data_IF_919707739169
#
_entry.id   IF_919707739169
#
_cell.length_a   1.000
_cell.length_b   1.000
_cell.length_c   1.000
_cell.angle_alpha   90.00
_cell.angle_beta   90.00
_cell.angle_gamma   90.00
#
_symmetry.space_group_name_H-M   'P 1'
#
loop_
_entity.id
_entity.type
_entity.pdbx_description
1 polymer ?
#
# COMPACT_ATOMS: atom_id res chain seq x y z
N UNK A 1 27.67 6.49 58.24
CA UNK A 1 26.76 5.54 57.87
C UNK A 1 25.21 6.73 57.89
N UNK A 2 24.33 7.29 56.94
CA UNK A 2 23.49 7.93 57.06
C UNK A 2 22.28 7.18 57.05
N UNK A 3 21.42 6.63 58.22
CA UNK A 3 20.36 5.53 58.16
C UNK A 3 18.55 6.89 57.55
N UNK A 4 18.94 6.45 56.20
CA UNK A 4 17.58 7.03 55.69
C UNK A 4 15.97 6.32 56.28
N UNK A 5 15.53 6.77 57.08
CA UNK A 5 14.42 6.61 57.84
C UNK A 5 12.95 6.12 56.46
N UNK A 6 13.11 5.18 56.08
CA UNK A 6 12.16 4.12 55.22
C UNK A 6 10.60 4.96 55.02
N UNK A 7 9.87 4.82 56.05
CA UNK A 7 8.99 5.82 56.12
C UNK A 7 9.15 7.34 55.72
N UNK A 8 9.74 8.03 55.91
CA UNK A 8 9.69 9.32 54.77
C UNK A 8 10.23 9.39 53.45
N UNK A 9 10.62 8.12 53.04
CA UNK A 9 10.53 7.86 51.63
C UNK A 9 9.02 7.73 50.85
N UNK A 10 8.52 7.06 51.75
CA UNK A 10 6.93 5.95 51.81
C UNK A 10 6.15 7.29 51.48
N UNK A 11 6.25 7.68 52.15
CA UNK A 11 5.68 9.44 52.30
C UNK A 11 5.64 10.18 51.30
N UNK A 12 6.66 10.59 51.16
CA UNK A 12 6.90 11.55 49.55
C UNK A 12 6.35 10.45 48.24
N UNK A 13 7.08 9.34 48.20
CA UNK A 13 6.20 8.50 47.25
C UNK A 13 5.10 8.84 46.84
N UNK A 14 3.96 8.61 48.10
CA UNK A 14 2.32 8.51 48.20
C UNK A 14 2.11 10.25 47.72
N UNK A 15 2.92 11.14 48.55
CA UNK A 15 2.61 12.37 47.88
C UNK A 15 2.55 12.29 46.68
N UNK A 16 3.56 12.33 45.79
CA UNK A 16 3.99 12.36 44.47
C UNK A 16 3.25 11.48 43.48
N UNK A 17 2.69 10.76 43.92
CA UNK A 17 1.05 9.72 43.23
C UNK A 17 0.13 10.56 43.40
N UNK A 18 -0.28 10.85 44.45
CA UNK A 18 -1.74 11.59 44.69
C UNK A 18 -1.85 13.21 43.83
N UNK A 19 -0.49 13.50 43.86
CA UNK A 19 -0.20 14.64 42.93
C UNK A 19 -0.61 14.46 41.43
N UNK A 20 0.10 13.91 41.49
CA UNK A 20 0.19 12.64 39.66
C UNK A 20 -1.36 12.67 39.48
N UNK A 21 -1.66 11.49 40.07
CA UNK A 21 -3.25 11.41 40.21
C UNK A 21 -4.26 12.89 39.67
N UNK A 22 -4.31 13.85 40.85
CA UNK A 22 -4.80 15.01 40.86
C UNK A 22 -4.47 16.04 39.35
N UNK A 23 -3.36 15.57 38.88
CA UNK A 23 -2.76 16.57 38.17
C UNK A 23 -3.61 16.01 36.53
N UNK A 24 -3.31 14.32 36.43
CA UNK A 24 -4.00 14.09 35.50
C UNK A 24 -5.83 14.12 35.58
N UNK A 25 -6.40 13.67 36.55
CA UNK A 25 -7.41 13.93 37.11
C UNK A 25 -8.30 15.42 36.52
N UNK A 26 -7.28 16.68 36.90
CA UNK A 26 -7.60 17.97 36.58
C UNK A 26 -7.74 18.30 35.00
N UNK A 27 -6.57 17.83 34.17
CA UNK A 27 -6.26 17.22 32.93
C UNK A 27 -7.48 16.91 31.95
N UNK A 28 -7.75 16.06 32.44
CA UNK A 28 -8.89 15.11 31.86
C UNK A 28 -10.31 16.01 31.88
N UNK A 29 -10.34 16.88 33.07
CA UNK A 29 -11.75 17.46 33.05
C UNK A 29 -11.69 18.68 32.53
N UNK A 30 -10.67 19.24 32.10
CA UNK A 30 -10.12 20.58 31.19
C UNK A 30 -10.15 20.06 29.80
N UNK A 31 -10.26 18.84 29.14
CA UNK A 31 -10.53 18.55 28.04
C UNK A 31 -11.80 18.65 27.82
N UNK A 32 -12.43 17.95 28.61
CA UNK A 32 -13.74 17.33 28.39
C UNK A 32 -14.90 18.41 28.73
N UNK A 33 -14.59 19.50 29.06
CA UNK A 33 -14.88 21.31 29.31
C UNK A 33 -14.89 21.63 27.94
N UNK A 34 -13.44 21.61 27.43
CA UNK A 34 -13.17 22.50 25.77
C UNK A 34 -14.28 22.10 25.00
N UNK A 35 -14.80 21.00 25.34
CA UNK A 35 -15.56 20.27 23.80
C UNK A 35 -17.03 20.50 24.13
N UNK A 36 -17.68 21.11 25.37
CA UNK A 36 -18.93 21.56 24.86
C UNK A 36 -18.87 23.38 24.80
N UNK A 37 -19.40 23.49 23.88
CA UNK A 37 -19.69 24.76 23.81
C UNK A 37 -21.05 25.34 24.28
N UNK A 38 -21.15 26.38 24.96
CA UNK A 38 -22.43 26.77 25.89
C UNK A 38 -23.22 27.22 24.63
N UNK A 39 -24.72 26.83 24.73
CA UNK A 39 -25.83 27.05 24.27
C UNK A 39 -25.92 28.04 23.16
N UNK A 40 -25.99 27.53 22.01
CA UNK A 40 -26.56 28.03 20.98
C UNK A 40 -28.21 27.96 20.79
N UNK A 41 -29.03 29.45 21.66
CA UNK A 41 -30.16 29.56 21.25
C UNK A 41 -30.72 29.84 19.70
N UNK A 42 -31.49 29.42 19.82
CA UNK A 42 -32.25 29.81 17.51
C UNK A 42 -33.04 30.72 17.83
N UNK A 43 -32.34 32.20 17.30
CA UNK A 43 -33.30 32.95 16.66
C UNK A 43 -31.68 33.78 15.90
N UNK A 44 -31.76 33.75 14.68
CA UNK A 44 -31.04 34.41 13.47
C UNK A 44 -31.74 33.98 12.07
N UNK A 45 -32.62 35.06 11.62
CA UNK A 45 -33.37 35.27 10.10
C UNK A 45 -31.65 34.43 9.45
N UNK A 46 -31.88 34.06 8.56
CA UNK A 46 -31.17 34.05 7.15
C UNK A 46 -31.71 33.88 6.11
N UNK A 47 -32.67 34.62 5.32
CA UNK A 47 -32.89 34.93 3.99
C UNK A 47 -32.31 33.77 3.02
N UNK A 48 -33.00 32.72 2.88
CA UNK A 48 -33.00 31.88 1.72
C UNK A 48 -32.84 32.69 0.65
N UNK A 49 -31.54 32.78 0.23
CA UNK A 49 -31.67 33.11 -1.22
C UNK A 49 -31.46 31.61 -2.06
N UNK A 50 -32.36 31.21 -2.41
CA UNK A 50 -32.45 30.09 -3.55
C UNK A 50 -31.45 29.92 -4.68
N UNK A 51 -30.83 28.67 -4.17
CA UNK A 51 -29.43 28.31 -5.55
C UNK A 51 -30.85 27.34 -6.40
N UNK A 52 -30.29 28.25 -7.59
CA UNK A 52 -30.91 27.46 -8.94
C UNK A 52 -30.93 25.89 -8.59
N UNK A 53 -32.18 25.13 -9.18
CA UNK A 53 -32.43 23.88 -9.08
C UNK A 53 -31.21 23.38 -10.34
N UNK A 54 -30.51 22.44 -9.51
CA UNK A 54 -29.33 21.53 -10.16
C UNK A 54 -30.10 20.70 -11.05
N UNK A 55 -30.15 20.73 -12.00
CA UNK A 55 -30.85 19.50 -13.39
C UNK A 55 -29.80 17.97 -12.61
N UNK A 56 -30.73 17.25 -12.55
CA UNK A 56 -30.38 15.87 -12.08
C UNK A 56 -29.63 15.29 -13.12
N UNK A 57 -28.59 14.83 -13.00
CA UNK A 57 -28.14 13.92 -14.05
C UNK A 57 -28.66 12.71 -14.41
N UNK A 58 -29.13 12.31 -15.58
CA UNK A 58 -30.13 10.98 -15.73
C UNK A 58 -29.48 9.90 -15.68
N UNK A 59 -28.49 9.39 -15.47
CA UNK A 59 -28.74 8.04 -15.66
C UNK A 59 -29.18 7.15 -16.55
N UNK A 60 -28.86 7.20 -17.61
CA UNK A 60 -29.72 7.01 -18.41
C UNK A 60 -29.30 5.04 -19.13
N UNK A 61 -28.47 4.87 -17.81
CA UNK A 61 -27.90 3.37 -18.41
C UNK A 61 -29.30 2.52 -17.48
N UNK A 62 -30.18 1.59 -17.98
CA UNK A 62 -30.95 0.75 -16.88
C UNK A 62 -30.11 -0.50 -16.21
N UNK A 63 -30.35 -0.37 -14.83
CA UNK A 63 -29.18 -1.86 -14.41
C UNK A 63 -29.63 -3.26 -15.08
N UNK A 64 -28.25 -3.90 -15.59
CA UNK A 64 -28.15 -4.97 -16.05
C UNK A 64 -28.82 -5.52 -15.34
N UNK A 65 -29.90 -6.67 -15.35
CA UNK A 65 -30.89 -7.76 -14.75
C UNK A 65 -30.27 -9.53 -14.88
N UNK A 66 -28.93 -9.28 -15.07
CA UNK A 66 -28.43 -10.32 -15.15
C UNK A 66 -27.67 -10.96 -13.89
N UNK A 67 -27.87 -11.90 -13.19
CA UNK A 67 -27.19 -12.20 -12.15
C UNK A 67 -25.97 -12.14 -12.04
N UNK A 68 -24.90 -11.45 -11.75
CA UNK A 68 -23.50 -11.22 -11.97
C UNK A 68 -22.75 -12.64 -11.30
N UNK A 69 -22.56 -13.50 -11.74
CA UNK A 69 -21.63 -14.80 -11.56
C UNK A 69 -20.75 -14.10 -10.79
N UNK A 70 -20.08 -14.20 -9.57
CA UNK A 70 -18.83 -13.90 -9.23
C UNK A 70 -17.58 -14.40 -9.96
N UNK A 71 -17.14 -13.98 -10.21
CA UNK A 71 -15.97 -14.01 -11.11
C UNK A 71 -14.55 -14.28 -9.76
N UNK A 72 -14.37 -15.51 -9.37
CA UNK A 72 -13.15 -15.96 -8.41
C UNK A 72 -11.90 -16.44 -9.21
N UNK A 73 -11.83 -15.88 -10.79
CA UNK A 73 -10.06 -16.84 -11.13
C UNK A 73 -9.61 -15.24 -10.91
N UNK A 74 -9.82 -13.98 -10.70
CA UNK A 74 -9.25 -12.90 -10.68
C UNK A 74 -7.71 -12.66 -11.88
N UNK A 75 -9.28 -12.81 -12.68
CA UNK A 75 -8.51 -12.68 -14.40
C UNK A 75 -9.38 -11.38 -15.02
N UNK A 76 -10.43 -11.24 -13.90
CA UNK A 76 -11.00 -9.28 -14.53
C UNK A 76 -10.14 -8.14 -14.70
N UNK A 77 -10.63 -7.02 -15.23
CA UNK A 77 -9.97 -6.24 -15.17
C UNK A 77 -9.09 -5.27 -14.19
N UNK A 78 -9.61 -5.60 -12.64
CA UNK A 78 -9.06 -5.54 -11.60
C UNK A 78 -8.44 -6.69 -11.22
N UNK A 79 -7.78 -7.56 -11.01
CA UNK A 79 -7.19 -8.36 -11.07
C UNK A 79 -7.33 -9.52 -10.02
N UNK A 80 -9.28 -9.50 -9.65
CA UNK A 80 -9.81 -9.59 -8.51
C UNK A 80 -9.75 -8.99 -7.45
N UNK A 81 -9.56 -7.85 -7.28
CA UNK A 81 -9.30 -6.83 -6.24
C UNK A 81 -10.84 -6.04 -6.72
N UNK A 82 -11.23 -4.99 -5.87
CA UNK A 82 -11.97 -4.24 -6.23
C UNK A 82 -11.77 -2.93 -6.83
N UNK A 83 -10.56 -2.61 -6.51
CA UNK A 83 -10.05 -1.63 -7.23
C UNK A 83 -8.09 -1.74 -7.57
N UNK A 84 -7.82 -1.15 -8.19
CA UNK A 84 -6.23 -1.02 -8.44
C UNK A 84 -5.85 0.67 -8.66
N UNK A 85 -5.00 1.02 -7.41
CA UNK A 85 -4.71 2.16 -7.29
C UNK A 85 -3.66 2.66 -7.55
N UNK A 86 -3.28 3.65 -7.99
CA UNK A 86 -1.96 4.03 -8.05
C UNK A 86 -1.69 5.31 -7.42
N UNK A 87 -0.62 5.35 -6.53
CA UNK A 87 0.40 6.35 -5.86
C UNK A 87 1.32 7.23 -6.78
N UNK A 88 0.41 7.97 -6.92
CA UNK A 88 1.43 9.19 -7.99
C UNK A 88 1.08 11.00 -7.67
N UNK A 89 2.13 11.69 -7.96
CA UNK A 89 2.24 13.08 -8.15
C UNK A 89 1.54 13.76 -9.31
N UNK A 90 1.04 12.87 -10.16
CA UNK A 90 0.43 13.24 -11.61
C UNK A 90 1.43 13.25 -12.56
N UNK A 91 3.28 12.86 -12.46
CA UNK A 91 4.31 13.03 -13.43
C UNK A 91 3.50 12.41 -14.61
N UNK A 92 3.69 13.25 -15.63
CA UNK A 92 3.19 12.59 -16.81
C UNK A 92 3.59 11.40 -17.86
N UNK A 93 5.10 11.21 -17.61
CA UNK A 93 5.70 9.81 -18.13
C UNK A 93 5.59 8.89 -17.21
N UNK A 94 4.93 9.00 -16.10
CA UNK A 94 4.64 7.86 -15.17
C UNK A 94 3.50 7.37 -15.32
N UNK A 95 2.08 8.62 -14.99
CA UNK A 95 0.81 8.23 -15.42
C UNK A 95 0.67 6.97 -16.88
N UNK A 96 1.10 8.43 -17.74
CA UNK A 96 0.94 7.92 -19.54
C UNK A 96 1.63 6.47 -19.34
N UNK A 97 2.30 6.22 -19.30
CA UNK A 97 2.99 4.85 -19.38
C UNK A 97 2.54 3.84 -18.64
N UNK A 98 2.20 4.01 -17.39
CA UNK A 98 0.96 3.49 -16.39
C UNK A 98 -0.33 2.69 -17.51
N UNK A 99 -0.86 3.79 -18.18
CA UNK A 99 -2.32 3.80 -18.31
C UNK A 99 -1.89 2.85 -19.44
N UNK A 100 -0.87 3.57 -20.66
CA UNK A 100 0.07 2.60 -21.47
C UNK A 100 -0.64 1.04 -21.90
N UNK A 101 0.49 0.81 -20.08
CA UNK A 101 0.17 -0.69 -19.67
C UNK A 101 -0.63 -1.29 -19.61
N UNK A 102 -1.52 -0.51 -19.03
CA UNK A 102 -2.81 -1.05 -18.27
C UNK A 102 -3.73 -1.24 -19.41
N UNK A 103 -3.40 -0.50 -20.61
CA UNK A 103 -4.37 -0.71 -21.47
C UNK A 103 -3.81 -2.09 -22.28
N UNK A 104 -2.80 -2.42 -22.26
CA UNK A 104 -2.57 -3.47 -23.44
C UNK A 104 -2.35 -4.69 -22.63
N UNK A 105 -2.58 -4.52 -21.43
CA UNK A 105 -2.60 -6.03 -20.55
C UNK A 105 -4.21 -5.77 -20.48
N UNK A 106 -5.06 -5.13 -20.65
CA UNK A 106 -6.82 -4.72 -20.66
C UNK A 106 -6.85 -4.97 -18.93
N UNK A 107 -6.43 -4.53 -18.03
CA UNK A 107 -6.28 -4.21 -16.58
C UNK A 107 -6.72 -2.36 -16.59
N UNK A 108 -7.15 -2.57 -15.24
CA UNK A 108 -7.74 -0.72 -15.11
C UNK A 108 -6.92 -0.22 -13.86
N UNK A 109 -6.51 0.95 -13.92
CA UNK A 109 -5.33 1.17 -13.00
C UNK A 109 -6.15 2.77 -12.45
N UNK A 110 -6.71 2.95 -11.60
CA UNK A 110 -6.85 4.26 -11.16
C UNK A 110 -6.10 5.10 -10.83
N UNK A 111 -6.01 6.20 -10.94
CA UNK A 111 -4.50 7.72 -9.83
C UNK A 111 -5.18 8.08 -9.46
N UNK A 112 -5.59 8.06 -8.12
CA UNK A 112 -6.95 9.10 -7.16
C UNK A 112 -5.49 10.13 -7.57
N UNK A 113 -6.82 11.16 -6.85
CA UNK A 113 -5.62 12.61 -6.78
C UNK A 113 -5.12 12.49 -5.61
N UNK A 114 -3.84 12.84 -5.17
CA UNK A 114 -3.27 13.01 -3.91
C UNK A 114 -3.66 14.73 -3.54
N UNK A 115 -3.49 14.47 -2.06
CA UNK A 115 -3.56 16.04 -1.33
C UNK A 115 -2.54 16.79 -1.34
N UNK A 116 -2.61 18.19 -1.57
CA UNK A 116 -1.64 18.71 -1.34
C UNK A 116 -1.39 19.10 -0.18
N UNK A 117 -0.18 18.48 0.73
CA UNK A 117 0.01 19.01 1.82
C UNK A 117 0.68 20.48 1.69
N UNK A 118 0.79 21.27 3.24
CA UNK A 118 1.33 22.09 2.98
C UNK A 118 3.00 21.79 3.39
N UNK A 119 4.02 23.11 3.15
CA UNK A 119 5.29 22.71 4.03
C UNK A 119 5.60 22.83 5.45
N UNK A 120 4.96 23.52 6.26
CA UNK A 120 4.48 23.22 7.38
C UNK A 120 3.95 21.92 8.42
N UNK A 121 3.12 21.67 7.41
CA UNK A 121 2.28 20.32 7.57
C UNK A 121 3.29 19.37 7.48
N UNK A 122 4.30 18.87 6.69
CA UNK A 122 5.31 18.07 6.32
C UNK A 122 6.05 18.25 7.36
N UNK A 123 7.11 19.24 7.20
CA UNK A 123 7.59 19.41 8.06
C UNK A 123 7.35 18.94 10.13
N UNK A 124 6.06 19.46 10.24
CA UNK A 124 5.39 18.68 11.36
C UNK A 124 5.73 17.86 11.57
N UNK A 125 5.07 16.73 10.46
CA UNK A 125 5.13 14.95 10.08
C UNK A 125 6.99 15.07 10.41
N UNK A 126 7.39 15.48 9.88
CA UNK A 126 9.14 15.35 9.77
C UNK A 126 9.62 14.98 11.41
N UNK A 127 9.47 16.09 12.28
CA UNK A 127 9.74 16.29 13.46
C UNK A 127 9.33 15.94 14.46
N UNK A 128 7.58 15.60 14.51
CA UNK A 128 7.19 14.15 15.00
C UNK A 128 7.32 12.47 14.66
N UNK A 129 7.15 12.34 13.83
CA UNK A 129 6.93 10.98 12.75
C UNK A 129 8.51 10.32 12.60
N UNK A 130 8.20 9.13 11.98
CA UNK A 130 9.35 8.17 12.00
C UNK A 130 10.31 8.49 10.94
N UNK A 131 10.39 9.73 9.62
CA UNK A 131 11.31 9.87 9.11
C UNK A 131 11.65 11.38 9.02
N UNK A 132 12.59 11.67 9.05
CA UNK A 132 13.46 13.46 8.13
C UNK A 132 13.37 13.15 7.30
N UNK A 133 13.60 12.77 6.26
CA UNK A 133 13.73 12.50 4.98
C UNK A 133 12.51 13.29 4.32
N UNK A 134 12.38 14.67 3.15
CA UNK A 134 10.88 14.76 2.64
C UNK A 134 10.11 14.18 1.99
N UNK A 135 10.84 13.62 0.52
CA UNK A 135 10.25 12.27 -0.16
C UNK A 135 9.99 11.42 0.96
N UNK A 136 10.39 10.94 1.68
CA UNK A 136 9.83 9.79 2.85
C UNK A 136 8.73 10.13 3.60
N UNK A 137 8.23 11.25 4.19
CA UNK A 137 7.61 11.98 4.48
C UNK A 137 6.28 11.92 3.48
N UNK A 138 6.74 12.77 2.52
CA UNK A 138 5.23 12.47 1.68
C UNK A 138 4.81 11.20 1.21
N UNK A 139 5.82 9.91 0.60
CA UNK A 139 5.49 8.52 0.43
C UNK A 139 4.56 8.25 1.28
N UNK A 140 4.89 8.33 2.76
CA UNK A 140 3.93 8.01 3.78
C UNK A 140 2.99 8.63 3.84
N UNK A 141 2.45 9.86 3.51
CA UNK A 141 1.40 10.30 3.83
C UNK A 141 0.91 10.08 2.98
N UNK A 142 1.19 9.73 1.46
CA UNK A 142 0.09 9.65 0.39
C UNK A 142 -0.16 8.19 0.52
N UNK A 143 0.63 7.24 0.99
CA UNK A 143 0.06 5.68 1.46
C UNK A 143 -0.88 5.87 2.54
N UNK A 144 -0.73 6.58 3.65
CA UNK A 144 -1.91 6.63 4.21
C UNK A 144 -3.39 6.90 3.78
N UNK A 145 -3.21 8.33 2.79
CA UNK A 145 -4.41 8.97 2.23
C UNK A 145 -5.29 7.36 0.91
N UNK A 146 -4.34 6.84 0.48
CA UNK A 146 -5.03 5.64 -0.26
C UNK A 146 -5.65 4.60 0.69
N UNK A 147 -5.05 3.88 1.36
CA UNK A 147 -5.53 3.38 2.86
C UNK A 147 -7.02 4.02 3.30
N UNK A 148 -7.15 5.27 3.66
CA UNK A 148 -8.34 6.14 4.14
C UNK A 148 -9.19 5.62 2.46
N UNK A 149 -8.89 5.98 1.36
CA UNK A 149 -9.45 6.36 0.41
C UNK A 149 -9.92 4.74 0.67
N UNK A 150 -9.54 3.23 0.43
CA UNK A 150 -9.40 2.06 -0.20
C UNK A 150 -11.36 1.70 1.17
N UNK A 151 -11.07 2.46 2.61
CA UNK A 151 -11.98 2.45 3.75
C UNK A 151 -13.23 3.00 3.38
N UNK A 152 -12.86 4.75 2.63
CA UNK A 152 -14.08 5.09 2.66
C UNK A 152 -14.77 4.93 1.72
N UNK A 153 -14.44 4.13 0.54
CA UNK A 153 -15.03 3.54 -0.40
C UNK A 153 -15.35 1.70 -0.33
N UNK A 154 -15.40 1.68 1.07
CA UNK A 154 -16.22 0.49 1.53
C UNK A 154 -15.58 -1.27 0.37
N UNK A 155 -13.95 -1.08 0.35
CA UNK A 155 -13.61 -2.14 -0.99
C UNK A 155 -13.32 -3.17 0.04
N UNK A 156 -14.03 -4.32 -0.20
CA UNK A 156 -13.48 -5.74 0.17
C UNK A 156 -11.73 -5.94 0.24
N UNK A 157 -11.09 -5.59 -0.68
CA UNK A 157 -9.67 -5.30 -1.10
C UNK A 157 -9.07 -4.43 -2.09
N UNK A 158 -8.27 -3.95 -2.28
CA UNK A 158 -7.38 -3.21 -3.38
C UNK A 158 -5.73 -3.38 -3.34
N UNK A 159 -5.50 -3.37 -4.39
CA UNK A 159 -3.81 -3.49 -4.83
C UNK A 159 -3.67 -2.11 -4.80
N UNK A 160 -2.57 -1.39 -4.63
CA UNK A 160 -1.98 -0.07 -4.23
C UNK A 160 -0.50 -0.62 -5.30
N UNK A 161 -0.06 0.51 -6.23
CA UNK A 161 0.95 0.33 -6.59
C UNK A 161 2.00 1.42 -6.89
N UNK A 162 3.24 1.56 -6.70
CA UNK A 162 3.79 3.01 -7.35
C UNK A 162 3.71 3.61 -8.61
N UNK A 163 3.66 4.53 -9.45
CA UNK A 163 3.64 4.95 -10.55
C UNK A 163 4.56 5.20 -11.72
N UNK A 164 5.27 4.30 -11.33
CA UNK A 164 7.03 3.81 -11.98
C UNK A 164 6.49 1.96 -12.29
N UNK A 165 5.45 1.41 -11.71
CA UNK A 165 5.33 -0.01 -11.57
C UNK A 165 4.94 -0.62 -13.67
N UNK A 166 5.62 -1.57 -13.57
CA UNK A 166 5.34 -2.46 -14.56
C UNK A 166 4.84 -3.64 -14.40
N UNK A 167 4.44 -4.26 -15.45
CA UNK A 167 4.10 -5.80 -15.31
C UNK A 167 4.05 -6.88 -16.67
N UNK A 168 3.77 -7.83 -16.67
CA UNK A 168 3.71 -8.59 -17.88
C UNK A 168 2.51 -8.44 -18.47
N UNK A 169 2.38 -8.47 -19.76
CA UNK A 169 1.15 -8.12 -20.57
C UNK A 169 0.01 -9.40 -20.21
N UNK A 170 0.25 -10.59 -19.82
CA UNK A 170 -0.25 -11.61 -19.82
C UNK A 170 -0.97 -11.84 -18.34
N UNK A 171 -0.44 -10.42 -17.44
CA UNK A 171 -0.63 -10.21 -15.76
C UNK A 171 -2.34 -11.32 -15.52
N UNK A 172 -2.82 -10.75 -16.37
CA UNK A 172 -4.61 -11.58 -15.96
C UNK A 172 -4.48 -13.14 -16.01
N UNK A 173 -3.36 -13.74 -16.60
CA UNK A 173 -2.83 -15.49 -16.12
C UNK A 173 -2.27 -15.59 -15.12
N UNK A 174 -1.24 -14.84 -14.56
CA UNK A 174 -0.76 -14.68 -13.66
C UNK A 174 -1.61 -14.77 -12.11
N UNK A 175 -2.68 -14.01 -11.91
CA UNK A 175 -3.45 -13.75 -11.22
C UNK A 175 -4.09 -14.73 -10.89
N UNK A 176 -5.04 -16.10 -11.19
CA UNK A 176 -5.55 -17.08 -10.91
C UNK A 176 -4.87 -17.57 -10.34
N UNK A 177 -4.03 -18.52 -10.53
CA UNK A 177 -3.25 -19.54 -9.85
C UNK A 177 -2.76 -18.79 -7.93
N UNK A 178 -1.85 -17.39 -8.55
CA UNK A 178 -1.85 -16.53 -7.07
C UNK A 178 -2.88 -16.67 -6.18
N UNK A 179 -4.11 -16.33 -6.56
CA UNK A 179 -5.27 -16.25 -5.32
C UNK A 179 -5.49 -17.61 -4.93
N UNK A 180 -5.79 -18.66 -6.25
CA UNK A 180 -5.93 -20.02 -5.50
C UNK A 180 -4.50 -19.97 -4.61
N UNK A 181 -3.42 -19.48 -4.58
CA UNK A 181 -2.38 -19.74 -3.30
C UNK A 181 -2.39 -19.39 -2.09
N UNK A 182 -2.52 -18.08 -2.22
CA UNK A 182 -3.53 -17.02 -1.72
C UNK A 182 -4.03 -17.59 -0.92
N UNK A 183 -5.12 -18.49 -1.03
CA UNK A 183 -6.56 -18.91 -0.37
C UNK A 183 -6.48 -20.37 0.07
N UNK A 184 -5.28 -20.95 -0.39
CA UNK A 184 -4.57 -22.37 0.51
C UNK A 184 -3.54 -21.64 1.86
N UNK A 185 -2.27 -20.86 1.72
CA UNK A 185 -1.69 -20.63 2.61
C UNK A 185 -2.44 -19.87 3.83
N UNK A 186 -3.66 -19.25 3.31
CA UNK A 186 -4.21 -18.68 4.77
C UNK A 186 -5.44 -19.01 5.53
N UNK A 187 -5.69 -20.68 4.17
CA UNK A 187 -6.82 -21.40 4.77
C UNK A 187 -8.09 -20.47 4.31
N UNK A 188 -8.40 -19.85 3.45
CA UNK A 188 -9.88 -19.08 3.22
C UNK A 188 -10.67 -19.92 3.22
N UNK A 189 -11.95 -19.49 3.81
CA UNK A 189 -13.35 -20.30 4.08
C UNK A 189 -13.80 -21.02 2.80
N UNK A 190 -14.68 -21.87 2.74
CA UNK A 190 -15.05 -21.86 1.33
C UNK A 190 -16.30 -21.46 1.55
N UNK A 191 -17.04 -20.45 2.24
CA UNK A 191 -18.06 -19.56 2.26
C UNK A 191 -17.47 -17.55 1.67
N UNK A 192 -16.06 -17.82 1.63
CA UNK A 192 -15.66 -16.66 1.74
C UNK A 192 -15.16 -16.35 -0.02
N UNK A 193 -15.81 -15.18 -0.61
CA UNK A 193 -16.64 -14.75 -1.81
C UNK A 193 -14.95 -13.96 -2.58
N UNK A 194 -14.39 -13.46 -1.73
CA UNK A 194 -13.02 -12.68 -2.11
C UNK A 194 -12.16 -13.58 -2.99
N UNK A 195 -11.64 -12.95 -4.03
CA UNK A 195 -10.67 -14.01 -5.39
C UNK A 195 -9.30 -14.23 -4.73
N UNK A 196 -9.18 -13.99 -4.16
CA UNK A 196 -7.86 -14.27 -2.86
C UNK A 196 -8.12 -14.21 -1.42
N UNK A 197 -9.12 -14.46 -0.71
CA UNK A 197 -9.92 -14.76 0.11
C UNK A 197 -9.58 -13.48 1.29
N UNK A 198 -10.22 -13.49 2.52
CA UNK A 198 -10.07 -12.28 3.24
C UNK A 198 -9.37 -12.65 4.38
N UNK A 199 -8.42 -13.84 4.87
CA UNK A 199 -8.09 -13.82 5.67
C UNK A 199 -6.52 -13.84 5.74
N UNK A 200 -6.10 -12.30 5.42
CA UNK A 200 -5.10 -12.08 5.79
C UNK A 200 -5.44 -10.20 5.08
N UNK A 201 -3.98 -9.52 5.79
CA UNK A 201 -4.16 -8.20 5.94
C UNK A 201 -3.25 -7.30 4.82
N UNK A 202 -1.95 -8.12 4.37
CA UNK A 202 -1.18 -7.22 3.51
C UNK A 202 -1.00 -8.29 2.60
N UNK A 203 -1.15 -8.17 1.20
CA UNK A 203 -0.23 -9.30 -0.05
C UNK A 203 0.59 -8.54 -0.73
N UNK A 204 1.70 -8.58 -0.67
CA UNK A 204 2.74 -7.86 -1.15
C UNK A 204 2.99 -9.25 -2.98
N UNK A 205 2.54 -8.07 -4.20
CA UNK A 205 2.56 -8.19 -5.24
C UNK A 205 3.76 -7.66 -6.55
N UNK A 206 4.39 -6.79 -5.23
CA UNK A 206 5.53 -6.29 -5.91
C UNK A 206 6.67 -6.03 -4.99
N UNK A 207 7.98 -6.24 -4.81
CA UNK A 207 8.78 -5.58 -3.67
C UNK A 207 10.67 -6.17 -4.26
N UNK A 208 11.25 -5.48 -3.52
CA UNK A 208 12.88 -5.13 -3.67
C UNK A 208 13.19 -6.79 -3.10
N UNK A 209 12.55 -6.96 -2.14
CA UNK A 209 13.13 -8.17 -0.94
C UNK A 209 12.00 -9.27 -0.65
N UNK A 210 11.89 -10.13 -0.05
CA UNK A 210 11.00 -10.97 0.54
C UNK A 210 11.65 -12.94 0.62
N UNK A 211 12.74 -12.87 1.07
CA UNK A 211 13.27 -14.39 0.90
C UNK A 211 12.14 -15.61 1.38
N UNK A 212 11.95 -16.77 0.61
CA UNK A 212 10.79 -17.47 0.69
C UNK A 212 12.01 -17.99 2.15
N UNK A 213 11.25 -18.90 3.25
CA UNK A 213 11.34 -19.23 3.92
C UNK A 213 12.10 -20.69 4.37
N UNK A 214 12.78 -20.91 4.97
CA UNK A 214 13.81 -22.63 5.18
C UNK A 214 12.68 -23.46 5.37
N UNK A 215 12.52 -24.41 4.52
CA UNK A 215 12.25 -25.46 4.96
C UNK A 215 11.28 -26.33 6.17
N UNK A 216 12.03 -25.56 7.19
CA UNK A 216 11.14 -25.78 8.50
C UNK A 216 10.77 -24.68 9.36
N UNK A 217 10.71 -23.86 8.56
CA UNK A 217 10.64 -22.39 9.09
C UNK A 217 9.13 -21.50 8.41
N UNK A 218 8.56 -22.41 7.15
CA UNK A 218 7.27 -21.37 6.67
C UNK A 218 6.57 -22.66 5.61
N UNK A 219 5.37 -22.60 5.47
CA UNK A 219 4.86 -22.89 4.54
C UNK A 219 5.41 -22.17 3.15
N UNK A 220 5.33 -22.74 2.20
CA UNK A 220 5.16 -22.56 0.94
C UNK A 220 4.61 -23.25 -0.28
N UNK A 221 3.55 -22.62 -0.97
CA UNK A 221 2.56 -23.14 -1.98
C UNK A 221 3.69 -23.11 -3.05
N UNK A 222 3.98 -23.83 -3.90
CA UNK A 222 4.63 -23.53 -5.24
C UNK A 222 2.97 -24.36 -6.72
N UNK A 223 3.51 -23.31 -7.43
CA UNK A 223 2.31 -23.25 -8.62
C UNK A 223 3.34 -23.15 -9.96
N UNK A 224 2.93 -23.74 -11.50
CA UNK A 224 3.61 -23.55 -12.68
C UNK A 224 3.05 -21.87 -13.16
N UNK A 225 3.89 -21.76 -13.60
CA UNK A 225 3.70 -19.65 -13.96
C UNK A 225 4.59 -19.76 -15.01
N UNK A 226 4.23 -20.07 -16.43
CA UNK A 226 5.18 -19.48 -17.61
C UNK A 226 5.60 -18.43 -18.19
N UNK A 227 5.21 -17.53 -17.71
CA UNK A 227 5.40 -15.68 -17.32
C UNK A 227 6.10 -15.24 -16.62
N UNK A 228 6.80 -16.18 -16.01
CA UNK A 228 7.88 -15.51 -14.99
C UNK A 228 9.39 -15.47 -15.77
N UNK A 229 9.84 -14.49 -15.70
CA UNK A 229 11.57 -14.72 -15.62
C UNK A 229 12.55 -15.39 -15.47
N UNK A 230 13.34 -16.22 -16.30
CA UNK A 230 13.84 -17.52 -16.06
C UNK A 230 14.65 -16.95 -15.16
N UNK A 231 14.92 -17.60 -14.36
CA UNK A 231 15.68 -18.02 -12.84
C UNK A 231 17.15 -17.08 -12.73
N UNK A 232 17.92 -17.42 -13.86
CA UNK A 232 19.01 -17.18 -13.94
C UNK A 232 19.14 -15.51 -14.42
N UNK A 233 18.10 -15.26 -15.11
CA UNK A 233 17.94 -13.49 -15.56
C UNK A 233 17.46 -12.42 -14.20
N UNK A 234 16.52 -13.46 -13.19
CA UNK A 234 16.11 -12.84 -12.05
C UNK A 234 16.83 -11.73 -11.11
N UNK A 235 16.42 -10.87 -10.89
CA UNK A 235 17.14 -9.75 -10.13
C UNK A 235 16.43 -9.09 -8.78
N UNK A 236 16.80 -9.52 -7.26
CA UNK A 236 16.58 -9.48 -6.57
C UNK A 236 17.36 -8.93 -5.24
N UNK A 237 16.63 -8.15 -4.71
CA UNK A 237 18.20 -7.94 -3.00
C UNK A 237 18.73 -9.29 -2.30
N UNK A 238 17.31 -10.10 -2.33
CA UNK A 238 17.85 -11.79 -1.25
C UNK A 238 17.84 -12.76 -2.88
N UNK A 239 19.18 -13.16 -3.05
CA UNK A 239 19.40 -14.47 -4.19
C UNK A 239 18.80 -15.83 -3.98
N UNK A 240 18.42 -15.77 -2.74
CA UNK A 240 17.99 -17.57 -2.21
C UNK A 240 16.60 -17.29 -3.21
N UNK A 241 15.97 -16.97 -3.53
CA UNK A 241 14.73 -17.14 -4.69
C UNK A 241 15.19 -18.27 -5.36
N UNK A 242 16.24 -17.95 -5.89
CA UNK A 242 17.32 -19.26 -7.01
C UNK A 242 17.18 -20.39 -6.28
N UNK A 243 17.25 -20.53 -5.19
CA UNK A 243 17.45 -22.26 -4.03
C UNK A 243 16.11 -22.61 -4.07
N UNK A 244 15.43 -21.62 -4.37
CA UNK A 244 13.67 -22.29 -4.23
C UNK A 244 12.87 -22.42 -5.25
N UNK A 245 13.11 -21.43 -6.13
CA UNK A 245 12.42 -21.45 -6.97
C UNK A 245 12.80 -21.84 -8.85
N UNK A 246 12.17 -22.62 -9.60
CA UNK A 246 12.93 -23.18 -10.53
C UNK A 246 12.00 -22.29 -12.16
N UNK A 247 12.63 -22.34 -12.87
CA UNK A 247 11.89 -22.26 -14.29
C UNK A 247 10.43 -22.09 -14.27
N UNK A 248 9.34 -21.34 -14.65
CA UNK A 248 8.59 -21.72 -15.35
C UNK A 248 7.83 -21.82 -13.72
N UNK A 249 8.12 -21.25 -13.03
CA UNK A 249 7.42 -21.31 -11.31
C UNK A 249 7.24 -20.25 -10.58
N UNK A 250 5.78 -20.37 -9.80
CA UNK A 250 5.93 -19.33 -8.71
C UNK A 250 5.60 -19.29 -7.85
N UNK A 251 5.80 -19.01 -6.25
CA UNK A 251 5.16 -19.17 -4.93
C UNK A 251 4.30 -18.34 -4.26
N UNK A 252 3.92 -18.77 -3.15
CA UNK A 252 3.62 -17.46 -2.38
C UNK A 252 3.49 -18.59 -0.81
N UNK A 253 3.78 -17.28 -0.31
CA UNK A 253 4.24 -17.83 1.29
C UNK A 253 4.09 -16.86 2.33
N UNK A 254 4.15 -16.69 3.70
CA UNK A 254 3.87 -15.96 4.33
C UNK A 254 4.85 -15.13 4.83
N UNK A 255 5.08 -13.78 4.86
CA UNK A 255 6.00 -12.86 4.45
C UNK A 255 7.49 -12.71 5.91
N UNK A 256 8.72 -12.19 5.37
CA UNK A 256 9.51 -13.09 6.04
C UNK A 256 9.90 -11.70 6.54
N UNK A 257 10.93 -10.97 5.25
CA UNK A 257 11.52 -9.70 5.71
C UNK A 257 11.01 -8.91 3.88
N UNK A 258 9.77 -8.31 3.61
CA UNK A 258 9.10 -7.83 2.81
C UNK A 258 9.63 -5.98 2.69
N UNK A 259 10.45 -5.67 1.59
CA UNK A 259 10.67 -4.41 1.59
C UNK A 259 10.40 -3.81 0.39
N UNK A 260 10.18 -2.66 0.11
CA UNK A 260 9.98 -1.71 -0.67
C UNK A 260 8.54 -2.01 -1.17
N UNK A 261 7.40 -1.09 -1.34
CA UNK A 261 6.12 -0.87 -2.04
C UNK A 261 5.73 -1.18 -3.04
N UNK A 262 6.46 -1.59 -3.86
CA UNK A 262 6.48 -1.46 -5.34
C UNK A 262 4.26 -1.93 -5.66
N UNK A 263 4.44 -2.86 -5.50
CA UNK A 263 2.98 -2.79 -5.33
C UNK A 263 2.65 -4.04 -4.22
N UNK A 264 0.98 -3.55 -3.51
CA UNK A 264 0.95 -4.17 -2.39
C UNK A 264 -0.61 -4.21 -2.13
N UNK A 265 -1.81 -5.30 -2.17
CA UNK A 265 -2.74 -5.12 -1.68
C UNK A 265 -3.13 -5.00 -0.54
N UNK A 266 -4.19 -4.58 0.21
CA UNK A 266 -5.00 -4.86 1.22
C UNK A 266 -6.55 -5.40 1.44
N UNK A 267 -6.56 -6.28 1.95
CA UNK A 267 -8.12 -6.85 2.65
C UNK A 267 -8.84 -5.62 3.51
N UNK A 268 -10.29 -5.27 3.57
CA UNK A 268 -10.79 -4.68 4.08
C UNK A 268 -10.47 -3.91 5.50
N UNK A 269 -10.27 -5.44 6.09
CA UNK A 269 -9.80 -5.54 7.78
C UNK A 269 -8.12 -5.42 7.40
N UNK A 270 -7.31 -5.38 6.34
CA UNK A 270 -5.83 -5.37 6.27
C UNK A 270 -5.94 -3.51 6.50
N UNK A 271 -6.76 -3.25 5.60
CA UNK A 271 -6.74 -1.69 5.38
C UNK A 271 -6.35 -1.27 6.71
N UNK A 272 -7.75 -1.34 7.19
CA UNK A 272 -8.17 -0.40 8.93
C UNK A 272 -6.65 -0.88 9.61
N UNK A 273 -6.43 -2.63 9.36
CA UNK A 273 -5.21 -3.07 10.37
C UNK A 273 -3.71 -1.80 10.43
N UNK A 274 -3.45 -1.83 8.97
CA UNK A 274 -2.19 -1.19 8.47
C UNK A 274 -2.61 0.64 8.78
N UNK A 275 -3.69 1.03 8.14
CA UNK A 275 -3.75 2.12 8.94
C UNK A 275 -3.80 2.57 10.14
N UNK A 276 -4.20 2.12 11.06
CA UNK A 276 -4.15 1.99 12.31
C UNK A 276 -2.84 1.70 13.02
N UNK A 277 -1.90 1.04 12.41
CA UNK A 277 -0.53 0.90 12.61
C UNK A 277 0.57 2.18 12.02
N UNK A 278 -0.17 2.34 10.96
CA UNK A 278 0.67 2.97 10.01
C UNK A 278 0.69 5.19 10.76
N UNK A 279 -0.39 5.19 11.63
CA UNK A 279 -0.82 6.62 12.43
C UNK A 279 -0.07 6.49 13.54
N UNK A 280 0.49 5.08 13.91
CA UNK A 280 1.21 5.55 14.93
C UNK A 280 2.56 6.07 15.23
N UNK A 281 2.84 7.23 13.64
CA UNK A 281 4.00 7.64 12.90
C UNK A 281 5.49 7.05 13.42
N UNK A 282 6.04 5.61 13.38
CA UNK A 282 6.91 4.81 14.18
C UNK A 282 7.57 3.39 13.31
N UNK A 283 8.92 3.41 12.99
CA UNK A 283 8.98 2.61 12.52
C UNK A 283 9.88 2.83 11.01
N UNK A 284 10.91 3.94 10.87
CA UNK A 284 11.23 4.46 9.92
C UNK A 284 10.28 4.51 8.50
N UNK A 285 10.59 4.71 6.96
CA UNK A 285 10.22 5.08 6.03
C UNK A 285 8.68 3.95 5.85
N UNK A 286 7.94 4.36 4.86
CA UNK A 286 6.72 3.90 5.37
C UNK A 286 6.81 2.05 4.94
N UNK A 287 7.17 1.66 4.03
CA UNK A 287 8.07 0.19 3.49
C UNK A 287 9.06 -0.85 4.70
N UNK A 288 9.39 0.18 5.28
CA UNK A 288 10.49 -0.18 6.66
C UNK A 288 9.28 -0.46 7.92
N UNK A 289 8.70 0.23 7.99
CA UNK A 289 7.45 0.30 9.16
C UNK A 289 6.31 -1.46 8.57
N UNK A 290 6.21 -1.40 7.56
CA UNK A 290 5.28 -2.38 6.95
C UNK A 290 5.81 -3.29 7.02
N UNK A 291 7.23 -3.31 7.00
CA UNK A 291 8.09 -4.53 7.02
C UNK A 291 7.76 -5.20 8.53
N UNK A 292 8.41 -4.60 8.94
CA UNK A 292 8.51 -4.75 10.83
C UNK A 292 7.22 -5.05 11.05
N UNK A 293 5.95 -4.62 10.84
CA UNK A 293 4.68 -4.81 11.17
C UNK A 293 4.46 -6.24 11.11
N UNK A 294 5.16 -7.12 9.56
CA UNK A 294 4.41 -8.00 9.25
C UNK A 294 5.71 -9.45 9.96
N UNK A 295 6.62 -8.60 10.14
CA UNK A 295 7.96 -9.52 11.15
C UNK A 295 7.35 -9.88 12.28
N UNK A 296 6.97 -8.61 12.82
CA UNK A 296 6.34 -8.83 14.81
C UNK A 296 4.82 -9.66 14.41
N UNK A 297 4.48 -9.79 13.52
CA UNK A 297 2.89 -10.59 13.16
C UNK A 297 2.12 -9.15 13.88
N UNK A 298 1.98 -8.33 13.85
CA UNK A 298 1.04 -7.01 13.75
C UNK A 298 0.09 -7.25 12.67
N UNK A 299 0.56 -8.03 11.48
CA UNK A 299 -0.30 -8.15 10.21
C UNK A 299 0.00 -9.09 9.80
N UNK A 300 -0.83 -9.85 9.60
CA UNK A 300 -1.17 -11.18 8.45
C UNK A 300 -0.48 -11.05 7.07
N UNK A 301 0.58 -10.66 7.06
CA UNK A 301 1.08 -10.91 5.72
C UNK A 301 1.56 -12.03 4.78
N UNK A 302 1.86 -11.87 3.42
CA UNK A 302 1.65 -12.77 1.92
C UNK A 302 2.16 -12.60 1.00
N UNK A 303 3.52 -12.93 0.75
CA UNK A 303 4.18 -12.57 -0.46
C UNK A 303 4.06 -13.48 -1.78
N UNK A 304 4.41 -12.77 -3.07
CA UNK A 304 4.54 -13.47 -3.80
C UNK A 304 5.90 -13.65 -4.79
N UNK A 305 6.92 -14.33 -4.97
CA UNK A 305 7.88 -14.77 -5.31
C UNK A 305 8.24 -15.68 -6.60
N UNK A 306 8.38 -15.37 -8.20
CA UNK A 306 9.11 -13.91 -8.02
C UNK A 306 7.35 -13.00 -8.30
N UNK A 307 8.39 -11.52 -8.14
CA UNK A 307 7.13 -10.70 -8.10
C UNK A 307 6.41 -10.38 -8.87
N UNK A 308 5.58 -9.71 -8.75
CA UNK A 308 4.02 -9.89 -10.11
C UNK A 308 4.84 -8.14 -11.12
N UNK A 309 4.68 -7.14 -9.83
CA UNK A 309 5.06 -5.60 -10.59
C UNK A 309 5.83 -5.69 -10.10
N UNK A 310 7.48 -4.89 -11.11
CA UNK A 310 8.42 -4.08 -11.15
C UNK A 310 8.38 -2.77 -10.92
N UNK A 311 9.68 -2.40 -10.69
CA UNK A 311 9.70 -0.77 -11.24
C UNK A 311 9.89 -0.96 -12.61
N UNK A 312 9.64 -0.05 -13.95
CA UNK A 312 10.11 0.48 -15.12
C UNK A 312 11.34 1.14 -14.50
N UNK A 313 12.48 0.91 -15.25
CA UNK A 313 13.43 1.91 -15.50
C UNK A 313 13.88 2.65 -16.57
N UNK A 314 13.51 3.60 -16.66
CA UNK A 314 13.57 4.98 -18.09
C UNK A 314 15.35 5.13 -18.30
N UNK A 315 16.01 4.75 -19.53
CA UNK A 315 16.75 4.45 -20.14
C UNK A 315 17.37 5.67 -20.22
N UNK A 316 17.19 6.74 -19.95
CA UNK A 316 17.89 8.39 -19.39
C UNK A 316 18.27 8.26 -18.13
N UNK A 317 18.10 7.19 -17.17
CA UNK A 317 18.06 7.57 -16.05
C UNK A 317 17.23 8.21 -15.19
N UNK A 318 17.62 8.81 -13.86
CA UNK A 318 16.68 9.29 -13.04
C UNK A 318 16.78 9.12 -11.51
N UNK A 319 16.40 9.90 -10.49
CA UNK A 319 15.95 9.61 -9.06
C UNK A 319 14.34 9.67 -9.33
N UNK A 320 14.13 8.93 -8.20
CA UNK A 320 12.49 8.66 -7.91
C UNK A 320 12.40 9.91 -6.96
N UNK A 321 11.20 10.29 -7.97
CA UNK A 321 10.60 11.87 -6.91
C UNK A 321 11.07 11.91 -5.25
N UNK A 322 10.69 10.78 -4.98
CA UNK A 322 11.05 10.50 -3.32
C UNK A 322 12.57 10.77 -2.87
N UNK A 323 13.51 10.27 -3.87
CA UNK A 323 14.86 10.12 -3.85
C UNK A 323 15.61 11.55 -4.22
N UNK A 324 14.94 12.43 -5.21
CA UNK A 324 14.80 13.73 -5.46
C UNK A 324 14.81 14.36 -4.60
N UNK A 325 13.53 14.77 -3.68
CA UNK A 325 13.17 15.31 -2.68
C UNK A 325 14.13 14.92 -1.23
N UNK A 326 14.52 13.60 -1.38
CA UNK A 326 15.33 13.67 -0.25
C UNK A 326 16.70 14.31 -0.26
N UNK A 327 17.75 13.91 -1.36
CA UNK A 327 18.80 13.94 -1.81
C UNK A 327 18.83 15.73 -2.49
N UNK A 328 17.95 16.68 -2.41
CA UNK A 328 17.60 18.07 -3.01
C UNK A 328 18.14 18.17 -4.02
N UNK A 329 17.73 16.53 -5.12
CA UNK A 329 18.06 17.03 -6.58
C UNK A 329 16.96 17.44 -7.29
N UNK A 330 17.05 18.14 -8.83
CA UNK A 330 16.27 17.78 -9.85
C UNK A 330 15.42 16.67 -10.04
N UNK A 331 14.28 16.04 -9.90
CA UNK A 331 13.02 15.11 -10.72
C UNK A 331 13.54 15.60 -12.06
N UNK A 332 13.75 14.72 -13.30
CA UNK A 332 13.29 14.65 -14.69
C UNK A 332 12.35 14.68 -15.03
N UNK A 333 11.24 15.55 -14.98
CA UNK A 333 9.80 15.10 -15.45
C UNK A 333 9.68 15.10 -16.97
N UNK A 334 10.97 15.41 -17.48
CA UNK A 334 10.93 14.55 -19.02
C UNK A 334 11.73 13.26 -19.90
N UNK A 335 11.29 12.39 -18.83
CA UNK A 335 12.21 11.36 -19.33
C UNK A 335 11.60 10.24 -19.66
N UNK A 336 11.94 8.86 -20.33
CA UNK A 336 10.88 7.99 -20.82
C UNK A 336 10.43 8.36 -22.59
N UNK A 337 11.53 8.63 -23.10
CA UNK A 337 11.20 9.17 -24.43
C UNK A 337 12.25 7.99 -25.33
N UNK A 338 13.33 7.06 -24.40
CA UNK A 338 13.55 5.64 -25.04
C UNK A 338 13.39 5.28 -24.15
N UNK A 339 13.17 3.48 -25.07
CA UNK A 339 12.69 1.84 -24.16
C UNK A 339 14.04 2.28 -23.21
N UNK A 340 13.63 2.15 -21.99
CA UNK A 340 14.31 1.61 -20.71
C UNK A 340 14.07 0.12 -21.00
N UNK A 341 14.33 -0.63 -19.35
CA UNK A 341 14.07 -1.99 -19.12
C UNK A 341 13.32 -2.04 -17.67
N UNK A 342 12.61 -3.15 -17.58
CA UNK A 342 11.86 -4.19 -16.49
C UNK A 342 12.80 -5.04 -16.05
N UNK A 343 12.63 -5.25 -15.22
CA UNK A 343 13.57 -6.32 -14.33
C UNK A 343 12.36 -7.25 -13.87
N UNK A 344 12.84 -8.13 -14.07
CA UNK A 344 11.65 -9.68 -13.75
C UNK A 344 10.74 -9.97 -14.60
N UNK A 345 10.40 -8.61 -15.39
CA UNK A 345 8.95 -8.85 -16.20
C UNK A 345 9.09 -9.74 -17.37
N UNK A 346 8.85 -10.54 -18.05
CA UNK A 346 9.15 -11.57 -18.96
C UNK A 346 8.58 -10.49 -20.15
N UNK A 347 7.83 -10.26 -20.40
CA UNK A 347 6.68 -9.17 -21.86
C UNK A 347 6.34 -7.83 -20.95
N UNK A 348 6.90 -7.31 -20.81
CA UNK A 348 6.91 -5.83 -19.77
C UNK A 348 5.74 -5.22 -20.88
N UNK A 349 4.47 -4.99 -20.56
CA UNK A 349 3.85 -4.26 -20.71
C UNK A 349 3.67 -2.43 -21.01
N UNK A 350 4.27 -1.61 -20.07
CA UNK A 350 4.88 -1.00 -20.69
C UNK A 350 5.57 -0.42 -21.58
N UNK A 351 6.54 -1.44 -21.99
CA UNK A 351 7.68 -1.61 -22.88
C UNK A 351 6.71 -1.95 -24.04
N UNK A 352 6.50 -2.83 -24.25
CA UNK A 352 5.64 -3.31 -25.46
C UNK A 352 4.36 -1.94 -25.66
N UNK A 353 3.68 -1.41 -24.94
CA UNK A 353 3.09 -0.49 -25.26
C UNK A 353 3.46 0.92 -25.84
N UNK A 354 4.74 0.93 -25.54
CA UNK A 354 5.08 2.12 -25.48
C UNK A 354 5.90 2.60 -26.98
N UNK A 355 6.70 1.05 -27.05
CA UNK A 355 7.83 0.99 -28.85
C UNK A 355 7.36 -0.38 -28.91
N UNK A 356 6.57 -1.30 -29.12
CA UNK A 356 6.42 -2.43 -29.31
C UNK A 356 6.91 -3.97 -29.17
N UNK A 357 7.51 -3.41 -28.40
CA UNK A 357 8.77 -4.84 -28.03
C UNK A 357 8.86 -5.04 -26.21
N UNK A 358 9.31 -5.75 -26.04
CA UNK A 358 9.53 -6.13 -24.66
C UNK A 358 11.07 -5.57 -24.39
N UNK A 359 11.09 -5.60 -23.02
CA UNK A 359 12.30 -4.91 -22.14
C UNK A 359 13.13 -5.62 -21.56
N UNK A 360 13.05 -7.16 -21.15
CA UNK A 360 13.80 -7.82 -20.44
C UNK A 360 14.94 -8.16 -20.39
N UNK A 361 16.53 -7.74 -19.55
CA UNK A 361 17.70 -7.45 -19.83
C UNK A 361 18.30 -9.40 -19.73
#
# INVERSE_FOLDING_TARGET
MLRINARGAILTSIVALVLVLLFVAQWKHEEISAWRSPDASPNANHQDTKLDEVTEFKDDAAPSTTPVIPDFSAANSTLGFQAILALSQGTKWRVDGLHAAAKVAGITVTVPQQPKWSEPFIQAFKDFGPVEAHGAAMAWLGHLDLLKFVIQNNWGSALILEDDMDWDIDVRKQTPPIAKAVRELTKAKKTDKDPYGNNWDVLWMGHCSDPPPFKDEGKIITFADDTTAPVDKYRGLNPRLRDVVKDGQRIVHYSINPVCTFAYAVSYQGARNLLAHASLGKGGAFDLMLMHACQDKVLKCVSVNPEVFDPYFPAEGGASEVRAGDAGVDFDHEVGKAMGHTDNTLNSARCFAQFGKTCLE
#
